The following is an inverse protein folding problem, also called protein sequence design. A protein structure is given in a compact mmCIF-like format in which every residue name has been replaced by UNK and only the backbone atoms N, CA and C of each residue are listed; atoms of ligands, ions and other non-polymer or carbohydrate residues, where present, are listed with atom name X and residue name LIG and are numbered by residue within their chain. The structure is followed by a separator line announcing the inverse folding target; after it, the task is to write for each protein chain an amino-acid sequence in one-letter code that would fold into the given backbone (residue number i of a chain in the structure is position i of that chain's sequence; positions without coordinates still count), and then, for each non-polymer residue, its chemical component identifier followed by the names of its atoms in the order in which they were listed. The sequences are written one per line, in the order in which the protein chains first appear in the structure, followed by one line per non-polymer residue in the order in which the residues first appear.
data_IF_760495055922
#
_entry.id   IF_760495055922
#
_cell.length_a   1.000
_cell.length_b   1.000
_cell.length_c   1.000
_cell.angle_alpha   90.00
_cell.angle_beta   90.00
_cell.angle_gamma   90.00
#
_symmetry.space_group_name_H-M   'P 1'
#
loop_
_entity.id
_entity.type
_entity.pdbx_description
1 polymer ?
#
# COMPACT_ATOMS: atom_id res chain seq x y z
N UNK A 1 10.87 15.97 19.22
CA UNK A 1 11.23 14.89 18.52
C UNK A 1 10.74 14.49 17.47
N UNK A 2 11.08 14.14 16.83
CA UNK A 2 10.36 13.65 14.84
C UNK A 2 10.53 12.39 15.37
N UNK A 3 9.29 11.83 14.91
CA UNK A 3 8.76 10.21 14.85
C UNK A 3 9.13 9.66 13.41
N UNK A 4 9.15 8.50 13.13
CA UNK A 4 9.73 8.06 11.69
C UNK A 4 8.59 6.59 11.36
N UNK A 5 7.47 6.85 11.16
CA UNK A 5 6.62 5.93 10.57
C UNK A 5 6.91 5.02 9.57
N UNK A 6 6.25 3.90 9.56
CA UNK A 6 6.78 3.41 8.44
C UNK A 6 5.63 3.43 7.40
N UNK A 7 5.82 3.56 6.03
CA UNK A 7 4.80 3.66 5.26
C UNK A 7 3.95 2.60 4.66
N UNK A 8 4.44 1.03 4.99
CA UNK A 8 4.58 0.37 4.55
C UNK A 8 3.87 -1.00 5.98
N UNK A 9 3.58 -0.57 7.18
CA UNK A 9 2.95 -1.03 8.31
C UNK A 9 2.74 -0.02 9.07
N UNK A 10 2.01 -0.75 10.23
CA UNK A 10 1.91 0.58 11.23
C UNK A 10 3.05 0.70 12.59
N UNK A 11 4.30 -0.08 11.78
CA UNK A 11 5.50 0.76 12.66
C UNK A 11 5.40 1.80 13.44
N UNK A 12 6.33 1.97 14.17
CA UNK A 12 6.64 3.86 14.47
C UNK A 12 7.52 3.98 15.46
N UNK A 13 9.24 4.85 14.91
CA UNK A 13 9.98 4.85 15.91
C UNK A 13 10.87 5.99 15.87
N UNK A 14 11.42 6.18 16.72
CA UNK A 14 12.06 7.29 17.60
C UNK A 14 13.19 7.90 16.83
N UNK A 15 13.57 6.97 16.37
CA UNK A 15 14.90 7.52 15.41
C UNK A 15 15.24 7.05 14.06
N UNK A 16 15.77 7.66 13.36
CA UNK A 16 16.22 7.07 12.13
C UNK A 16 17.17 5.49 11.84
N UNK A 17 18.03 5.68 12.65
CA UNK A 17 18.25 4.09 12.84
C UNK A 17 17.72 3.36 13.57
N UNK A 18 16.83 3.50 13.78
CA UNK A 18 15.84 2.12 14.34
C UNK A 18 14.64 1.87 12.68
N UNK A 19 14.66 3.44 12.09
CA UNK A 19 13.52 3.37 10.76
C UNK A 19 14.67 1.95 9.35
N UNK A 20 15.71 2.66 9.83
CA UNK A 20 17.06 1.96 8.44
C UNK A 20 16.62 0.74 8.98
N UNK A 21 17.16 0.02 10.40
CA UNK A 21 16.98 -1.38 10.56
C UNK A 21 15.80 -2.22 10.47
N UNK A 22 14.74 -1.15 10.74
CA UNK A 22 13.27 -1.93 10.63
C UNK A 22 12.87 -2.31 8.97
N UNK A 23 13.10 -0.98 7.82
CA UNK A 23 13.02 -0.78 6.97
C UNK A 23 13.55 -2.47 5.98
N UNK A 24 14.90 -2.79 6.62
CA UNK A 24 15.51 -4.06 6.03
C UNK A 24 14.29 -5.24 6.63
N UNK A 25 13.84 -5.28 7.58
CA UNK A 25 13.00 -6.59 7.94
C UNK A 25 11.77 -6.70 6.83
N UNK A 26 11.75 -5.64 5.81
CA UNK A 26 10.92 -6.22 5.05
C UNK A 26 11.38 -6.83 3.59
N UNK A 27 12.77 -6.76 3.72
CA UNK A 27 13.35 -7.69 2.87
C UNK A 27 13.66 -9.16 3.05
N UNK A 28 13.50 -10.13 2.63
CA UNK A 28 13.09 -11.27 2.40
C UNK A 28 13.97 -11.89 1.35
N UNK A 29 14.75 -12.67 1.52
CA UNK A 29 15.78 -13.39 0.90
C UNK A 29 16.46 -12.15 -1.06
N UNK A 30 16.70 -11.71 0.24
CA UNK A 30 17.08 -10.06 -0.86
C UNK A 30 16.41 -9.03 -1.48
N UNK A 31 14.87 -9.75 -1.51
CA UNK A 31 13.78 -8.99 -2.19
C UNK A 31 12.98 -8.26 -0.77
N UNK A 32 12.58 -7.17 -1.33
CA UNK A 32 11.60 -6.00 -0.92
C UNK A 32 10.34 -6.31 -0.67
N UNK A 33 9.55 -7.25 0.90
CA UNK A 33 7.87 -7.90 0.34
C UNK A 33 7.29 -7.08 0.58
N UNK A 34 5.97 -6.88 0.07
CA UNK A 34 4.46 -6.19 -0.20
C UNK A 34 4.02 -6.58 1.26
N UNK A 35 3.77 -5.81 2.33
CA UNK A 35 3.46 -5.76 3.88
C UNK A 35 1.96 -5.93 3.81
N UNK A 36 1.22 -5.80 2.33
CA UNK A 36 -0.69 -5.69 2.28
C UNK A 36 -0.76 -7.09 2.82
N UNK A 37 -1.85 -7.06 3.23
CA UNK A 37 -2.30 -8.67 3.85
C UNK A 37 -2.13 -9.22 2.94
N UNK A 38 -3.08 -8.61 2.04
CA UNK A 38 -3.89 -9.72 0.14
C UNK A 38 -2.31 -9.44 -0.64
N UNK A 39 -1.56 -8.74 -0.29
CA UNK A 39 -0.56 -8.98 -1.73
C UNK A 39 0.89 -9.76 -1.04
N UNK A 40 1.23 -10.45 -2.06
CA UNK A 40 2.63 -11.61 -2.03
C UNK A 40 3.69 -10.86 -2.66
N UNK A 41 3.90 -10.00 -3.36
CA UNK A 41 4.51 -9.22 -4.31
C UNK A 41 6.18 -8.98 -3.71
N UNK A 42 7.40 -9.42 -4.27
CA UNK A 42 8.19 -8.69 -4.01
C UNK A 42 8.87 -8.24 -4.87
N UNK A 43 9.59 -7.29 -4.32
CA UNK A 43 10.72 -6.40 -5.53
C UNK A 43 12.24 -6.57 -5.58
N UNK A 44 12.95 -6.27 -6.53
CA UNK A 44 14.40 -6.40 -6.05
C UNK A 44 14.87 -4.81 -5.57
N UNK A 45 14.06 -3.76 -5.24
CA UNK A 45 14.49 -2.54 -5.00
C UNK A 45 13.37 -1.97 -3.95
N UNK A 46 13.58 -1.23 -3.03
CA UNK A 46 13.08 -0.40 -2.14
C UNK A 46 12.16 0.47 -3.03
N UNK A 47 12.75 1.13 -4.46
CA UNK A 47 11.93 1.86 -5.21
C UNK A 47 11.13 1.63 -5.79
N UNK A 48 10.97 -0.20 -6.53
CA UNK A 48 10.18 -0.93 -6.77
C UNK A 48 8.72 -0.79 -5.64
N UNK A 49 9.34 -1.57 -4.48
CA UNK A 49 8.44 -1.71 -3.21
C UNK A 49 7.58 -0.75 -3.27
N UNK A 50 7.96 0.70 -3.34
CA UNK A 50 7.57 1.87 -2.95
C UNK A 50 6.32 2.16 -4.16
N UNK A 51 6.56 2.56 -5.33
CA UNK A 51 5.78 2.38 -6.45
C UNK A 51 4.63 1.65 -6.59
N UNK A 52 4.83 0.04 -5.80
CA UNK A 52 3.87 -0.92 -5.80
C UNK A 52 2.71 -0.29 -5.03
N UNK A 53 3.61 -0.13 -3.59
CA UNK A 53 2.41 -0.10 -2.59
C UNK A 53 2.03 1.23 -2.39
N UNK A 54 2.56 2.36 -3.28
CA UNK A 54 1.19 3.16 -3.86
C UNK A 54 -0.28 3.07 -4.62
N UNK A 55 0.29 2.00 -5.10
CA UNK A 55 -1.37 1.12 -5.84
C UNK A 55 -2.24 0.94 -5.01
N UNK A 56 -1.62 0.10 -3.57
CA UNK A 56 -2.48 0.12 -2.36
C UNK A 56 -2.85 0.77 -1.52
N UNK A 57 -2.16 2.20 -1.54
CA UNK A 57 -2.88 3.71 -0.84
C UNK A 57 -3.91 4.33 -1.89
N UNK A 58 -3.42 3.86 -2.92
CA UNK A 58 -4.07 4.57 -3.75
C UNK A 58 -5.82 4.38 -3.94
N UNK A 59 -6.52 4.00 -3.19
CA UNK A 59 -7.62 3.33 -3.23
C UNK A 59 -8.83 4.56 -3.42
N UNK A 60 -9.89 4.61 -4.36
CA UNK A 60 -11.00 4.89 -4.92
C UNK A 60 -11.81 4.65 -3.98
N UNK A 61 -12.53 4.84 -3.15
CA UNK A 61 -13.55 4.37 -2.16
C UNK A 61 -14.55 5.08 -2.76
N UNK A 62 -15.42 3.79 -3.37
CA UNK A 62 -16.90 4.22 -3.36
C UNK A 62 -17.78 4.89 -2.19
N UNK A 63 -18.07 6.05 -2.69
CA UNK A 63 -19.31 6.62 -1.63
C UNK A 63 -20.01 6.00 -1.42
N UNK A 64 -20.91 5.21 -1.94
CA UNK A 64 -22.36 4.76 -2.28
C UNK A 64 -21.87 3.50 -0.97
N UNK A 65 -20.63 2.77 -1.22
CA UNK A 65 -20.68 0.95 -0.31
C UNK A 65 -19.69 1.01 0.32
N UNK A 66 -18.66 2.24 -0.04
CA UNK A 66 -17.48 2.26 1.36
C UNK A 66 -15.94 1.16 0.51
N UNK A 67 -16.20 0.58 -0.98
CA UNK A 67 -15.54 -0.37 -1.37
C UNK A 67 -14.12 0.09 -1.84
N UNK A 68 -13.29 0.41 -1.76
CA UNK A 68 -12.01 0.75 -2.37
C UNK A 68 -11.31 -0.25 -3.58
N UNK A 69 -11.46 1.04 -5.07
CA UNK A 69 -11.15 0.16 -5.95
C UNK A 69 -9.55 0.87 -5.70
N UNK A 70 -9.08 -0.44 -6.88
CA UNK A 70 -7.12 -0.11 -7.78
C UNK A 70 -7.25 1.09 -8.63
N UNK A 71 -8.36 1.39 -8.88
CA UNK A 71 -8.49 2.88 -10.18
C UNK A 71 -9.57 3.29 -9.97
N UNK A 72 -9.59 4.70 -10.73
CA UNK A 72 -10.56 5.69 -10.60
C UNK A 72 -11.54 5.15 -11.88
N UNK A 73 -11.11 4.36 -12.99
CA UNK A 73 -11.49 3.94 -14.11
C UNK A 73 -12.83 2.31 -13.49
N UNK A 74 -12.06 1.90 -12.44
CA UNK A 74 -12.74 0.74 -12.03
C UNK A 74 -13.82 1.33 -10.96
N UNK A 75 -13.47 2.57 -10.48
CA UNK A 75 -14.59 2.73 -9.31
C UNK A 75 -15.68 3.11 -10.38
N UNK A 76 -15.03 4.45 -11.42
CA UNK A 76 -16.49 4.41 -12.26
C UNK A 76 -17.49 3.30 -12.23
N UNK A 77 -16.60 2.18 -13.33
CA UNK A 77 -17.47 0.89 -13.58
C UNK A 77 -18.09 0.26 -12.40
N UNK A 78 -17.99 0.22 -11.38
CA UNK A 78 -17.94 -0.08 -9.95
C UNK A 78 -19.49 1.04 -9.59
N UNK A 79 -19.44 1.93 -9.58
CA UNK A 79 -20.71 2.91 -9.67
C UNK A 79 -21.80 3.05 -9.97
N UNK A 80 -21.62 2.57 -11.78
CA UNK A 80 -22.77 2.49 -12.35
C UNK A 80 -23.30 0.86 -12.29
N UNK A 81 -22.77 -0.17 -12.06
CA UNK A 81 -23.46 -1.01 -10.97
C UNK A 81 -24.33 -0.77 -10.02
N UNK A 82 -24.40 -0.16 -9.04
CA UNK A 82 -25.08 0.54 -8.29
C UNK A 82 -26.71 0.91 -9.32
N UNK A 83 -25.82 1.66 -9.95
CA UNK A 83 -27.05 2.69 -10.79
C UNK A 83 -28.04 1.86 -11.76
N UNK A 84 -27.45 0.48 -11.53
CA UNK A 84 -28.36 -0.21 -12.59
C UNK A 84 -28.04 -0.03 -14.07
N UNK A 85 -27.17 0.66 -14.84
CA UNK A 85 -26.75 1.82 -15.68
C UNK A 85 -25.90 0.08 -16.60
N UNK A 86 -26.48 -1.54 -16.61
CA UNK A 86 -25.46 -2.12 -17.70
C UNK A 86 -26.03 -1.77 -19.07
#
# INVERSE_FOLDING_TARGET
KQKYECRYCNATMEMRKEYSKHFETHKEQGLYKCTWPTCDKKFLTSKGLREHYVKHQTKFPCEICGCLLSSKHALQRHEKQHRGIG
#
